data_IF_883573628002
#
_entry.id   IF_883573628002
#
_cell.length_a   1.000
_cell.length_b   1.000
_cell.length_c   1.000
_cell.angle_alpha   90.00
_cell.angle_beta   90.00
_cell.angle_gamma   90.00
#
_symmetry.space_group_name_H-M   'P 1'
#
loop_
_entity.id
_entity.type
_entity.pdbx_description
1 polymer ?
#
# COMPACT_ATOMS: atom_id res chain seq x y z
N UNK A 1 -75.82 -26.01 -70.34
CA UNK A 1 -75.31 -24.93 -70.42
C UNK A 1 -74.82 -24.35 -68.73
N UNK A 2 -74.44 -24.55 -68.03
CA UNK A 2 -73.34 -24.78 -66.85
C UNK A 2 -73.07 -23.75 -66.15
N UNK A 3 -72.98 -22.76 -65.33
CA UNK A 3 -72.59 -21.65 -64.99
C UNK A 3 -71.84 -21.65 -63.42
N UNK A 4 -70.77 -21.52 -63.00
CA UNK A 4 -70.04 -22.42 -62.39
C UNK A 4 -70.14 -20.77 -61.11
N UNK A 5 -70.00 -20.77 -59.69
CA UNK A 5 -69.99 -19.48 -59.11
C UNK A 5 -68.61 -19.75 -58.55
N UNK A 6 -68.08 -18.48 -58.19
CA UNK A 6 -66.33 -18.19 -57.74
C UNK A 6 -66.60 -18.67 -56.51
N UNK A 7 -66.26 -19.68 -55.54
CA UNK A 7 -66.34 -19.06 -54.04
C UNK A 7 -64.68 -18.28 -53.84
N UNK A 8 -64.72 -16.93 -53.54
CA UNK A 8 -63.81 -16.63 -52.97
C UNK A 8 -63.42 -16.76 -51.65
N UNK A 9 -62.48 -17.31 -51.52
CA UNK A 9 -61.97 -17.32 -50.17
C UNK A 9 -60.76 -16.32 -49.67
N UNK A 10 -61.45 -15.37 -48.38
CA UNK A 10 -60.83 -14.47 -47.85
C UNK A 10 -59.82 -15.27 -46.81
N UNK A 11 -58.40 -15.29 -47.02
CA UNK A 11 -57.77 -14.97 -46.03
C UNK A 11 -57.36 -14.88 -44.76
N UNK A 12 -57.76 -15.40 -43.68
CA UNK A 12 -58.15 -15.07 -42.09
C UNK A 12 -56.79 -14.53 -41.72
N UNK A 13 -56.53 -12.74 -41.55
CA UNK A 13 -55.08 -12.60 -41.02
C UNK A 13 -55.49 -12.52 -39.87
N UNK A 14 -54.49 -13.79 -38.85
CA UNK A 14 -54.23 -14.17 -37.75
C UNK A 14 -53.11 -13.19 -37.17
N UNK A 15 -53.50 -12.14 -36.28
CA UNK A 15 -52.73 -11.68 -35.50
C UNK A 15 -52.11 -11.98 -34.42
N UNK A 16 -50.93 -12.90 -34.93
CA UNK A 16 -49.88 -13.38 -33.59
C UNK A 16 -48.82 -12.66 -33.63
N UNK A 17 -48.54 -11.56 -34.15
CA UNK A 17 -46.73 -11.35 -34.62
C UNK A 17 -46.26 -10.46 -33.57
N UNK A 18 -47.26 -9.18 -33.58
CA UNK A 18 -47.17 -8.12 -32.56
C UNK A 18 -46.52 -8.25 -31.10
N UNK A 19 -47.13 -9.24 -29.81
CA UNK A 19 -47.07 -9.83 -29.01
C UNK A 19 -45.07 -10.30 -29.05
N UNK A 20 -44.94 -10.91 -29.72
CA UNK A 20 -43.99 -12.08 -29.54
C UNK A 20 -42.50 -11.30 -29.58
N UNK A 21 -42.49 -9.72 -30.53
CA UNK A 21 -41.51 -9.20 -30.69
C UNK A 21 -41.37 -8.25 -29.42
N UNK A 22 -41.73 -7.83 -28.39
CA UNK A 22 -41.75 -7.22 -27.46
C UNK A 22 -41.10 -7.90 -26.41
N UNK A 23 -41.55 -8.86 -26.74
CA UNK A 23 -41.34 -9.96 -25.50
C UNK A 23 -39.21 -10.37 -25.56
N UNK A 24 -38.89 -10.82 -26.54
CA UNK A 24 -38.04 -10.56 -26.76
C UNK A 24 -36.81 -9.41 -26.83
N UNK A 25 -37.59 -8.55 -27.50
CA UNK A 25 -36.83 -7.10 -27.15
C UNK A 25 -36.57 -6.31 -25.49
N UNK A 26 -37.47 -7.04 -24.94
CA UNK A 26 -37.24 -6.80 -23.22
C UNK A 26 -36.16 -7.64 -22.96
N UNK A 27 -36.25 -9.29 -23.32
CA UNK A 27 -34.84 -10.10 -22.80
C UNK A 27 -33.73 -9.62 -23.26
N UNK A 28 -33.79 -9.26 -24.67
CA UNK A 28 -32.60 -8.31 -24.96
C UNK A 28 -31.94 -7.55 -23.70
N UNK A 29 -32.79 -6.46 -23.59
CA UNK A 29 -32.51 -5.16 -22.64
C UNK A 29 -31.94 -5.73 -21.24
N UNK A 30 -32.75 -6.53 -20.84
CA UNK A 30 -32.34 -7.48 -19.05
C UNK A 30 -31.19 -7.80 -19.09
N UNK A 31 -30.62 -8.61 -20.36
CA UNK A 31 -29.21 -9.63 -20.38
C UNK A 31 -28.25 -8.67 -20.65
N UNK A 32 -28.29 -7.35 -20.91
CA UNK A 32 -27.32 -6.25 -21.30
C UNK A 32 -27.40 -5.79 -19.91
N UNK A 33 -28.16 -5.24 -19.31
CA UNK A 33 -27.83 -4.74 -17.97
C UNK A 33 -27.04 -5.80 -16.92
N UNK A 34 -27.85 -6.73 -17.00
CA UNK A 34 -27.09 -7.86 -16.06
C UNK A 34 -25.67 -8.31 -16.19
N UNK A 35 -25.46 -8.63 -17.41
CA UNK A 35 -24.03 -8.49 -18.25
C UNK A 35 -22.89 -7.41 -17.39
N UNK A 36 -23.65 -6.09 -17.39
CA UNK A 36 -22.88 -4.92 -16.85
C UNK A 36 -22.71 -4.76 -15.84
N UNK A 37 -23.55 -5.37 -14.98
CA UNK A 37 -23.73 -5.40 -13.69
C UNK A 37 -22.53 -6.42 -12.86
N UNK A 38 -22.30 -7.79 -13.69
CA UNK A 38 -21.97 -8.54 -13.22
C UNK A 38 -20.28 -8.32 -13.56
N UNK A 39 -20.10 -7.41 -14.86
CA UNK A 39 -18.90 -6.47 -15.04
C UNK A 39 -18.54 -5.89 -14.32
N UNK A 40 -18.90 -4.48 -13.96
CA UNK A 40 -18.61 -4.02 -12.77
C UNK A 40 -18.06 -4.02 -11.40
N UNK A 41 -18.97 -5.27 -10.69
CA UNK A 41 -18.72 -6.10 -9.61
C UNK A 41 -17.43 -7.07 -9.68
N UNK A 42 -17.19 -7.69 -10.80
CA UNK A 42 -15.69 -8.12 -11.39
C UNK A 42 -14.50 -6.63 -11.00
N UNK A 43 -14.53 -5.88 -11.57
CA UNK A 43 -13.75 -4.82 -11.48
C UNK A 43 -13.45 -4.26 -10.04
N UNK A 44 -14.84 -4.21 -9.10
CA UNK A 44 -14.14 -3.58 -7.88
C UNK A 44 -13.59 -5.11 -7.03
N UNK A 45 -13.24 -6.23 -7.33
CA UNK A 45 -12.61 -6.98 -6.32
C UNK A 45 -11.39 -7.36 -6.99
N UNK A 46 -10.67 -6.71 -8.04
CA UNK A 46 -8.85 -6.12 -8.04
C UNK A 46 -8.12 -5.55 -6.84
N UNK A 47 -9.43 -4.71 -5.72
CA UNK A 47 -8.39 -4.03 -5.07
C UNK A 47 -7.81 -4.84 -3.15
N UNK A 48 -6.62 -5.44 -3.46
CA UNK A 48 -6.28 -6.34 -2.35
C UNK A 48 -4.76 -5.35 -1.48
N UNK A 49 -5.20 -6.20 -0.56
CA UNK A 49 -3.99 -5.28 0.38
C UNK A 49 -2.52 -5.73 -0.64
N UNK A 50 -1.23 -4.90 -0.11
CA UNK A 50 -0.04 -5.19 -0.54
C UNK A 50 0.68 -5.20 0.21
N UNK A 51 1.10 -6.56 0.64
CA UNK A 51 2.74 -6.72 1.10
C UNK A 51 3.78 -6.41 1.01
N UNK A 52 4.54 -5.79 1.31
CA UNK A 52 6.12 -5.16 0.61
C UNK A 52 6.93 -5.77 2.05
N UNK A 53 7.98 -6.44 1.33
CA UNK A 53 8.65 -7.11 2.19
C UNK A 53 10.48 -6.11 2.14
N UNK A 54 11.34 -5.72 2.85
CA UNK A 54 12.38 -4.37 2.77
C UNK A 54 13.29 -5.13 3.67
N UNK A 55 14.47 -5.05 3.40
CA UNK A 55 16.15 -5.13 3.69
C UNK A 55 16.33 -6.85 3.57
N UNK A 56 17.04 -7.47 4.31
CA UNK A 56 17.70 -8.65 4.57
C UNK A 56 17.21 -9.71 5.12
N UNK A 57 16.97 -10.76 4.25
CA UNK A 57 16.49 -12.06 4.35
C UNK A 57 16.93 -13.17 4.76
N UNK A 58 17.46 -13.42 5.70
CA UNK A 58 18.57 -14.54 6.73
C UNK A 58 17.51 -16.01 6.38
N UNK A 59 17.77 -16.91 5.70
CA UNK A 59 17.48 -18.29 6.19
C UNK A 59 17.81 -18.72 6.90
N UNK A 60 17.29 -20.11 7.59
CA UNK A 60 17.67 -20.45 8.77
C UNK A 60 18.81 -21.65 8.38
N UNK A 61 18.99 -21.82 7.54
CA UNK A 61 20.29 -22.98 7.11
C UNK A 61 21.78 -21.82 7.16
N UNK A 62 21.45 -20.40 6.89
CA UNK A 62 22.62 -19.99 7.09
C UNK A 62 22.71 -19.73 8.11
N UNK A 63 22.26 -19.32 8.98
CA UNK A 63 22.22 -19.15 10.79
C UNK A 63 22.93 -20.47 10.82
N UNK A 64 22.20 -21.42 10.85
CA UNK A 64 22.73 -22.62 11.69
C UNK A 64 24.46 -22.92 10.91
N UNK A 65 24.66 -22.30 10.01
CA UNK A 65 26.46 -22.16 9.50
C UNK A 65 27.33 -21.38 10.58
N UNK A 66 26.22 -20.13 11.10
CA UNK A 66 27.37 -19.78 12.11
C UNK A 66 27.34 -20.10 13.71
N UNK A 67 28.72 -20.16 13.97
CA UNK A 67 29.26 -20.15 14.92
C UNK A 67 29.98 -19.28 15.36
N UNK A 68 29.11 -19.02 17.49
CA UNK A 68 29.72 -18.14 18.10
C UNK A 68 30.92 -18.67 18.35
N UNK A 69 32.30 -17.64 18.30
CA UNK A 69 33.83 -17.81 19.00
C UNK A 69 34.25 -18.69 17.39
N UNK A 70 33.86 -18.83 16.43
CA UNK A 70 34.67 -19.91 15.18
C UNK A 70 34.47 -18.67 14.01
N UNK A 71 33.67 -18.13 13.78
CA UNK A 71 32.88 -17.23 12.24
C UNK A 71 33.46 -16.05 12.71
N UNK A 72 33.86 -15.81 11.56
CA UNK A 72 34.80 -14.19 11.41
C UNK A 72 33.59 -13.64 10.49
N UNK A 73 33.79 -12.05 11.12
CA UNK A 73 32.98 -10.78 10.29
C UNK A 73 33.06 -11.35 9.02
N UNK A 74 34.11 -11.56 8.13
CA UNK A 74 34.47 -11.41 6.87
C UNK A 74 33.47 -12.56 6.52
N UNK A 75 33.62 -14.03 7.17
CA UNK A 75 32.54 -15.49 6.68
C UNK A 75 31.13 -14.32 6.73
N UNK A 76 30.30 -13.88 8.00
CA UNK A 76 29.62 -13.72 7.87
C UNK A 76 28.99 -12.66 6.58
N UNK A 77 29.54 -12.09 6.15
CA UNK A 77 29.65 -11.10 5.58
C UNK A 77 29.57 -11.70 3.91
N UNK A 78 30.63 -12.23 3.75
CA UNK A 78 30.80 -13.26 2.66
C UNK A 78 29.41 -14.57 2.73
N UNK A 79 28.72 -14.88 3.88
CA UNK A 79 27.75 -15.80 3.95
C UNK A 79 26.02 -14.45 3.58
N UNK A 80 26.26 -13.67 4.52
CA UNK A 80 25.03 -13.15 4.18
C UNK A 80 24.73 -11.80 3.06
N UNK A 81 26.26 -11.61 2.69
CA UNK A 81 26.02 -10.02 2.09
C UNK A 81 26.41 -8.94 3.33
N UNK A 82 26.04 -8.30 2.30
CA UNK A 82 26.55 -6.92 3.28
C UNK A 82 25.59 -6.51 4.38
N UNK A 83 26.11 -5.98 5.58
CA UNK A 83 25.10 -5.34 6.38
C UNK A 83 23.76 -4.74 6.24
N UNK A 84 23.18 -4.28 6.70
CA UNK A 84 22.04 -3.19 6.32
C UNK A 84 22.68 -1.95 7.03
N UNK A 85 23.35 -2.00 8.22
CA UNK A 85 24.21 -0.40 8.75
C UNK A 85 25.08 -1.51 9.80
N UNK A 86 25.88 -0.49 10.19
CA UNK A 86 27.06 -0.68 11.37
C UNK A 86 26.58 -0.03 12.31
N UNK A 87 27.77 -0.66 13.50
CA UNK A 87 27.41 0.65 14.34
C UNK A 87 27.85 1.81 14.70
N UNK A 88 27.02 2.52 14.83
CA UNK A 88 28.06 4.25 14.75
C UNK A 88 28.98 4.52 15.84
N UNK A 89 28.21 3.76 17.22
CA UNK A 89 29.64 4.02 18.50
C UNK A 89 30.19 3.03 18.38
N UNK A 90 30.16 1.31 17.88
CA UNK A 90 31.01 0.44 18.20
C UNK A 90 30.40 -0.34 16.77
N UNK A 91 32.31 0.08 15.66
CA UNK A 91 32.50 -0.74 14.37
C UNK A 91 32.35 -2.27 14.93
N UNK A 92 32.83 -2.95 15.77
CA UNK A 92 32.33 -4.30 16.57
C UNK A 92 31.11 -4.70 16.12
N UNK A 93 29.88 -4.27 15.83
CA UNK A 93 28.63 -4.34 15.50
C UNK A 93 28.21 -4.05 14.07
N UNK A 94 27.57 -5.18 13.33
CA UNK A 94 26.75 -5.17 12.68
C UNK A 94 25.50 -5.44 12.33
N UNK A 95 24.27 -4.64 11.86
CA UNK A 95 22.84 -5.30 12.06
C UNK A 95 22.31 -5.59 10.72
N UNK A 96 21.78 -6.85 10.43
CA UNK A 96 20.58 -7.02 9.32
C UNK A 96 19.04 -6.71 9.52
N UNK A 97 18.41 -5.86 9.01
CA UNK A 97 17.00 -5.57 9.33
C UNK A 97 16.35 -6.10 8.55
N UNK A 98 15.41 -6.75 8.57
CA UNK A 98 14.39 -7.06 7.94
C UNK A 98 12.84 -6.10 8.62
N UNK A 99 12.16 -6.00 7.39
CA UNK A 99 10.59 -5.76 7.81
C UNK A 99 9.58 -5.80 6.71
N UNK A 100 8.67 -5.92 7.65
CA UNK A 100 7.69 -6.73 6.49
C UNK A 100 6.56 -5.52 6.76
N UNK A 101 5.98 -4.62 5.51
CA UNK A 101 4.80 -3.91 5.70
C UNK A 101 3.77 -4.21 5.20
N UNK A 102 2.78 -3.91 5.39
CA UNK A 102 1.06 -3.79 5.25
C UNK A 102 0.42 -2.45 4.96
N UNK A 103 0.23 -2.85 3.24
CA UNK A 103 0.03 -1.17 2.68
C UNK A 103 -1.65 -1.43 2.31
N UNK A 104 -2.50 -1.22 3.33
CA UNK A 104 -4.11 -1.20 2.74
C UNK A 104 -4.23 -0.39 1.53
N UNK A 105 -5.64 -0.74 0.66
CA UNK A 105 -5.95 0.33 -0.38
C UNK A 105 -6.20 1.40 0.23
N UNK A 106 -6.48 1.78 1.21
CA UNK A 106 -7.01 3.32 2.08
C UNK A 106 -6.44 3.36 3.06
N UNK A 107 -5.44 3.79 3.96
CA UNK A 107 -5.23 3.67 5.13
C UNK A 107 -3.50 4.38 5.10
N UNK A 108 -2.84 4.01 6.16
CA UNK A 108 -1.47 4.00 6.46
C UNK A 108 -0.81 3.07 6.91
N UNK A 109 0.45 2.97 6.32
CA UNK A 109 1.23 2.09 5.90
C UNK A 109 1.71 1.19 7.36
N UNK A 110 1.35 -0.02 7.80
CA UNK A 110 1.40 -0.78 9.26
C UNK A 110 2.61 -1.11 8.47
N UNK A 111 3.71 -1.39 10.11
CA UNK A 111 4.80 -2.73 10.19
C UNK A 111 4.12 -3.81 10.52
N UNK A 112 4.07 -4.87 10.02
CA UNK A 112 3.37 -6.08 10.16
C UNK A 112 4.83 -7.02 11.48
N UNK A 113 5.69 -7.05 10.74
CA UNK A 113 6.86 -7.79 11.61
C UNK A 113 7.99 -6.91 10.97
N UNK A 114 9.20 -6.63 12.46
CA UNK A 114 10.36 -6.22 11.93
C UNK A 114 11.34 -6.84 12.76
N UNK A 115 12.52 -7.59 12.24
CA UNK A 115 13.30 -8.47 12.78
C UNK A 115 14.51 -7.71 12.44
N UNK A 116 15.86 -7.56 13.56
CA UNK A 116 17.12 -7.28 13.32
C UNK A 116 18.26 -8.11 14.10
N UNK A 117 18.46 -8.86 13.24
CA UNK A 117 19.92 -9.24 13.90
C UNK A 117 21.30 -8.58 14.11
N UNK A 118 21.63 -8.56 15.16
CA UNK A 118 22.71 -7.81 15.79
C UNK A 118 23.69 -8.62 15.64
N UNK A 119 25.30 -8.73 15.23
CA UNK A 119 26.12 -9.51 15.41
C UNK A 119 27.35 -8.71 15.78
N UNK A 120 27.61 -8.98 17.14
CA UNK A 120 28.80 -8.10 18.18
C UNK A 120 29.86 -9.31 18.03
N UNK A 121 30.90 -8.33 17.64
CA UNK A 121 32.19 -9.35 17.46
C UNK A 121 33.35 -8.57 18.30
N UNK A 122 34.45 -9.62 18.77
CA UNK A 122 35.86 -9.85 19.78
C UNK A 122 36.34 -8.72 18.78
N UNK A 123 37.52 -8.08 19.59
CA UNK A 123 38.94 -7.32 18.70
C UNK A 123 39.31 -8.42 17.80
N UNK A 124 39.10 -9.35 17.84
CA UNK A 124 39.81 -10.06 16.73
C UNK A 124 38.97 -10.33 15.42
N UNK A 125 37.80 -9.95 15.56
CA UNK A 125 36.71 -9.80 14.43
C UNK A 125 36.30 -11.21 14.63
N UNK A 126 35.96 -12.03 15.74
CA UNK A 126 35.31 -13.40 16.14
C UNK A 126 34.16 -13.04 16.33
N UNK A 127 33.02 -13.55 15.93
CA UNK A 127 31.76 -13.69 16.56
C UNK A 127 31.79 -13.80 17.98
N UNK A 128 31.19 -12.70 18.40
CA UNK A 128 30.99 -12.83 20.50
C UNK A 128 29.57 -13.03 20.98
N UNK A 129 28.22 -12.40 19.71
CA UNK A 129 27.39 -12.59 20.51
C UNK A 129 26.35 -12.23 18.98
N UNK A 130 25.21 -13.22 19.17
CA UNK A 130 23.98 -12.88 18.08
C UNK A 130 22.74 -11.99 19.09
N UNK A 131 22.20 -10.98 18.81
CA UNK A 131 21.29 -10.66 19.12
C UNK A 131 20.27 -10.54 17.97
N UNK A 132 18.83 -11.17 18.80
CA UNK A 132 17.86 -11.04 17.99
C UNK A 132 16.61 -9.60 18.68
N UNK A 133 16.63 -8.54 18.33
CA UNK A 133 15.68 -7.55 18.50
C UNK A 133 14.27 -7.81 17.61
N UNK A 134 12.88 -8.04 18.19
CA UNK A 134 11.63 -7.89 16.98
C UNK A 134 10.86 -6.53 17.56
N UNK A 135 9.97 -6.76 16.81
CA UNK A 135 9.39 -5.47 16.70
C UNK A 135 8.96 -4.78 18.14
N UNK A 136 8.58 -5.79 18.89
CA UNK A 136 7.94 -6.03 20.42
C UNK A 136 8.82 -5.23 21.19
N UNK A 137 10.27 -5.24 20.90
CA UNK A 137 11.39 -4.83 22.04
C UNK A 137 11.70 -3.21 21.30
N UNK A 138 10.77 -2.72 20.35
CA UNK A 138 10.77 -1.55 19.82
C UNK A 138 10.23 -0.41 21.06
N UNK A 139 11.23 1.27 21.58
CA UNK A 139 10.38 1.50 22.39
C UNK A 139 9.73 2.65 21.28
N UNK A 140 8.10 3.24 21.84
CA UNK A 140 7.32 3.81 21.22
C UNK A 140 7.43 5.03 21.31
N UNK A 141 8.59 6.16 20.42
CA UNK A 141 9.05 7.20 20.56
C UNK A 141 7.51 8.29 19.90
N UNK A 142 7.70 8.80 21.26
CA UNK A 142 6.06 10.07 21.20
C UNK A 142 6.91 11.35 20.26
N UNK A 143 6.41 11.18 19.39
CA UNK A 143 6.92 13.10 18.93
C UNK A 143 6.68 13.86 19.58
N UNK A 144 7.64 14.79 20.71
CA UNK A 144 7.70 15.42 20.95
C UNK A 144 7.82 17.19 19.93
N UNK A 145 6.63 17.48 19.55
CA UNK A 145 6.99 19.10 18.85
C UNK A 145 7.66 19.56 20.26
N UNK A 146 8.74 20.49 20.03
CA UNK A 146 9.23 20.96 20.21
C UNK A 146 9.05 22.39 19.64
N UNK A 147 8.04 23.20 20.70
CA UNK A 147 7.94 24.91 19.85
C UNK A 147 8.67 25.22 20.73
N UNK A 148 9.80 25.78 19.96
CA UNK A 148 10.83 26.83 20.34
C UNK A 148 10.20 28.17 19.93
N UNK A 149 9.67 29.12 21.37
CA UNK A 149 9.80 30.03 21.59
C UNK A 149 10.87 30.90 20.08
N UNK A 150 10.02 31.58 19.26
CA UNK A 150 10.90 32.31 18.31
C UNK A 150 10.89 33.60 18.72
N UNK A 151 11.19 34.33 19.48
CA UNK A 151 11.29 35.78 19.64
C UNK A 151 10.52 36.40 18.42
N UNK A 152 9.47 36.15 17.90
CA UNK A 152 9.63 37.61 16.20
C UNK A 152 8.45 37.83 17.08
N UNK A 153 8.33 39.20 16.69
CA UNK A 153 7.30 40.19 17.04
C UNK A 153 6.18 39.30 16.41
N UNK A 154 5.36 39.34 17.44
CA UNK A 154 3.69 39.09 16.87
C UNK A 154 3.06 40.29 16.60
N UNK A 155 3.59 41.18 15.65
CA UNK A 155 2.77 42.08 14.68
C UNK A 155 1.69 41.16 14.48
N UNK A 156 0.11 41.14 15.01
CA UNK A 156 -0.80 41.05 14.65
C UNK A 156 -1.07 41.86 13.13
N UNK A 157 -1.88 40.68 12.31
CA UNK A 157 -1.84 40.85 11.05
C UNK A 157 -2.79 42.31 10.63
N UNK A 158 -3.30 42.71 11.55
CA UNK A 158 -4.11 43.97 12.10
C UNK A 158 -3.64 45.53 12.28
N UNK A 159 -2.39 45.16 12.83
CA UNK A 159 -1.63 46.14 13.28
C UNK A 159 -0.51 46.24 12.33
N UNK A 160 -0.37 45.25 11.17
CA UNK A 160 0.61 45.41 10.13
C UNK A 160 -0.20 45.76 9.00
N UNK A 161 -1.35 45.96 8.80
CA UNK A 161 -2.33 46.43 8.20
C UNK A 161 -2.18 48.20 7.76
N UNK A 162 -2.56 48.38 9.99
CA UNK A 162 -2.70 49.70 10.05
C UNK A 162 -0.93 50.15 9.90
N UNK A 163 0.20 49.81 9.94
CA UNK A 163 1.17 50.26 10.69
C UNK A 163 1.23 50.70 8.69
N UNK A 164 1.43 50.06 7.39
CA UNK A 164 0.89 50.36 6.19
C UNK A 164 0.14 51.15 5.80
N UNK A 165 -0.99 51.38 6.48
CA UNK A 165 -1.58 52.77 6.13
C UNK A 165 -1.25 54.03 6.42
N UNK A 166 -0.53 54.16 7.91
CA UNK A 166 0.11 55.01 8.55
C UNK A 166 1.04 55.55 7.84
N UNK A 167 2.04 54.78 7.26
CA UNK A 167 3.26 54.78 6.00
C UNK A 167 2.74 55.36 5.21
N UNK A 168 1.81 55.26 3.91
CA UNK A 168 0.81 56.26 3.19
C UNK A 168 0.75 57.10 3.60
N UNK A 169 0.27 57.76 4.99
CA UNK A 169 -0.25 59.09 5.16
C UNK A 169 0.77 59.78 5.52
N UNK A 170 2.08 59.59 5.88
CA UNK A 170 3.52 60.22 5.93
C UNK A 170 4.04 60.55 4.59
N UNK A 171 3.56 60.19 3.53
CA UNK A 171 4.13 60.40 2.64
C UNK A 171 4.03 61.35 1.43
N UNK A 172 3.04 61.39 1.87
CA UNK A 172 1.72 63.50 0.83
C UNK A 172 2.75 64.03 2.31
#
# INVERSE_FOLDING_TARGET
MAAWPFLYSTPVMTSVSLTRLSFLRQIKQGFGALGIGIFCLGLLAGCGERISEHGHVINQAEMDTIKIGQTNRADIIDLLGRPSFEGAFDSRKIYYARQIMEQPVAGINKTKSRVIYAFTFDENNNLQEIDLVDEKSGLNVAHIEPKTPTPGDTIGVVEQIFSNMKRQQAAE
#
